data_IF_635564065964
#
_entry.id   IF_635564065964
#
_cell.length_a   1.000
_cell.length_b   1.000
_cell.length_c   1.000
_cell.angle_alpha   90.00
_cell.angle_beta   90.00
_cell.angle_gamma   90.00
#
_symmetry.space_group_name_H-M   'P 1'
#
loop_
_entity.id
_entity.type
_entity.pdbx_description
1 polymer ?
#
# COMPACT_ATOMS: atom_id res chain seq x y z
N UNK A 1 -2.57 26.66 34.23
CA UNK A 1 -3.32 25.34 34.52
C UNK A 1 -4.18 24.67 33.18
N UNK A 2 -3.82 23.81 32.85
CA UNK A 2 -3.99 23.16 31.43
C UNK A 2 -5.09 22.41 31.92
N UNK A 3 -6.45 23.05 30.83
CA UNK A 3 -7.57 22.27 30.46
C UNK A 3 -7.43 20.97 29.58
N UNK A 4 -7.60 19.95 30.01
CA UNK A 4 -7.62 18.34 29.09
C UNK A 4 -8.96 18.58 28.40
N UNK A 5 -8.27 18.97 27.19
CA UNK A 5 -9.77 18.41 26.37
C UNK A 5 -9.83 17.16 25.79
N UNK A 6 -10.65 16.51 26.30
CA UNK A 6 -11.22 14.74 26.09
C UNK A 6 -11.93 14.60 24.80
N UNK A 7 -11.28 14.39 23.75
CA UNK A 7 -11.10 14.18 22.55
C UNK A 7 -11.63 12.66 22.48
N UNK A 8 -12.92 12.51 22.29
CA UNK A 8 -13.51 11.62 22.10
C UNK A 8 -13.03 10.52 20.69
N UNK A 9 -12.13 10.30 20.33
CA UNK A 9 -10.85 9.62 19.96
C UNK A 9 -10.51 7.95 19.73
N UNK A 10 -10.64 7.47 21.05
CA UNK A 10 -10.04 6.59 21.24
C UNK A 10 -10.42 4.98 20.29
N UNK A 11 -11.55 5.10 20.13
CA UNK A 11 -12.39 3.66 19.34
C UNK A 11 -12.17 3.65 17.73
N UNK A 12 -11.76 4.30 17.05
CA UNK A 12 -11.25 4.15 15.72
C UNK A 12 -9.71 3.60 15.47
N UNK A 13 -8.89 3.65 16.90
CA UNK A 13 -7.41 2.89 16.36
C UNK A 13 -8.03 0.99 16.92
N UNK A 14 -9.16 1.23 17.88
CA UNK A 14 -9.06 -0.40 18.44
C UNK A 14 -10.05 -1.16 16.92
N UNK A 15 -10.71 0.01 16.31
CA UNK A 15 -11.49 -1.14 15.39
C UNK A 15 -10.54 -1.64 13.71
N UNK A 16 -9.50 -0.55 14.18
CA UNK A 16 -8.96 -1.12 12.85
C UNK A 16 -8.07 -2.82 13.24
N UNK A 17 -7.61 -2.64 13.94
CA UNK A 17 -7.17 -4.15 14.11
C UNK A 17 -7.88 -5.75 14.82
N UNK A 18 -9.29 -5.21 14.81
CA UNK A 18 -10.45 -5.91 15.28
C UNK A 18 -11.07 -6.70 14.31
N UNK A 19 -11.59 -5.53 13.21
CA UNK A 19 -11.89 -6.28 12.00
C UNK A 19 -10.89 -7.55 11.20
N UNK A 20 -9.59 -7.65 11.46
CA UNK A 20 -8.99 -8.26 10.92
C UNK A 20 -9.36 -9.85 11.89
N UNK A 21 -9.92 -9.78 13.27
CA UNK A 21 -9.78 -10.71 14.42
C UNK A 21 -11.10 -10.81 14.66
N UNK A 22 -12.25 -10.11 14.19
CA UNK A 22 -13.76 -10.30 15.31
C UNK A 22 -14.38 -11.11 13.98
N UNK A 23 -15.08 -12.06 15.03
CA UNK A 23 -15.31 -13.62 14.71
C UNK A 23 -16.92 -12.95 13.91
N UNK A 24 -17.34 -11.63 13.85
CA UNK A 24 -18.88 -11.31 13.61
C UNK A 24 -19.00 -10.83 12.14
N UNK A 25 -19.67 -12.16 11.36
CA UNK A 25 -20.18 -11.61 10.07
C UNK A 25 -21.72 -10.91 10.02
N UNK A 26 -21.66 -9.37 10.08
CA UNK A 26 -22.70 -8.86 10.20
C UNK A 26 -22.85 -7.78 11.45
N UNK A 27 -23.30 -6.80 11.18
CA UNK A 27 -23.80 -6.19 12.81
C UNK A 27 -23.24 -5.95 13.49
N UNK A 28 -22.52 -4.52 14.02
CA UNK A 28 -22.33 -3.74 15.69
C UNK A 28 -23.89 -3.71 16.04
N UNK A 29 -24.60 -4.62 16.76
CA UNK A 29 -25.59 -4.06 18.09
C UNK A 29 -24.89 -3.56 18.99
N UNK A 30 -24.77 -2.56 19.37
CA UNK A 30 -24.53 -1.79 20.27
C UNK A 30 -25.37 -1.92 21.36
N UNK A 31 -25.56 -3.38 21.98
CA UNK A 31 -26.17 -3.77 23.22
C UNK A 31 -26.10 -3.36 24.45
N UNK A 32 -26.83 -2.03 24.53
CA UNK A 32 -27.29 -1.96 26.16
C UNK A 32 -26.40 -2.52 27.32
N UNK A 33 -25.79 -1.86 27.85
CA UNK A 33 -25.36 -2.51 29.24
C UNK A 33 -24.83 -1.13 30.19
N UNK A 34 -26.25 -1.15 30.99
CA UNK A 34 -26.49 -0.37 32.10
C UNK A 34 -26.77 1.34 32.17
N UNK A 35 -28.09 0.82 31.77
CA UNK A 35 -28.84 2.37 33.04
C UNK A 35 -28.49 2.69 33.99
N UNK A 36 -27.53 4.13 34.03
CA UNK A 36 -27.65 5.07 34.77
C UNK A 36 -26.40 6.35 34.99
N UNK A 37 -27.09 6.97 33.26
CA UNK A 37 -26.71 8.45 33.73
C UNK A 37 -27.72 9.28 32.50
N UNK A 38 -28.47 10.24 32.75
CA UNK A 38 -29.47 10.63 32.26
C UNK A 38 -28.51 11.73 32.03
N UNK A 39 -28.16 12.33 30.33
CA UNK A 39 -27.83 13.45 29.80
C UNK A 39 -28.61 13.52 28.51
N UNK A 40 -30.00 13.94 27.62
CA UNK A 40 -30.47 14.79 27.28
C UNK A 40 -29.52 14.63 25.86
N UNK A 41 -29.82 13.85 24.69
CA UNK A 41 -29.58 13.42 23.58
C UNK A 41 -30.69 14.68 22.66
N UNK A 42 -30.51 15.89 22.73
CA UNK A 42 -31.26 16.96 21.52
C UNK A 42 -30.56 18.24 21.97
N UNK A 43 -29.94 18.32 20.75
CA UNK A 43 -28.99 19.92 20.29
C UNK A 43 -27.92 19.82 21.38
N UNK A 44 -26.85 18.97 20.11
CA UNK A 44 -25.10 19.56 20.34
C UNK A 44 -25.15 20.90 19.37
N UNK A 45 -24.94 22.23 19.58
CA UNK A 45 -24.50 23.33 18.96
C UNK A 45 -22.77 22.90 18.41
N UNK A 46 -23.24 23.06 17.11
CA UNK A 46 -22.20 22.68 16.54
C UNK A 46 -20.92 24.04 16.13
N UNK A 47 -20.60 24.26 17.11
CA UNK A 47 -19.25 25.97 17.93
C UNK A 47 -18.60 25.87 16.60
N UNK A 48 -18.46 26.61 15.83
CA UNK A 48 -17.31 26.93 14.36
C UNK A 48 -15.63 26.53 14.85
N UNK A 49 -15.42 25.51 14.55
CA UNK A 49 -14.23 24.92 14.62
C UNK A 49 -13.74 25.28 13.24
N UNK A 50 -12.82 25.98 12.47
CA UNK A 50 -12.40 26.38 11.25
C UNK A 50 -12.25 25.37 10.48
N UNK A 51 -12.82 25.69 9.24
CA UNK A 51 -12.34 24.40 8.21
C UNK A 51 -11.48 24.33 7.36
N UNK A 52 -10.84 22.65 8.02
CA UNK A 52 -9.71 22.78 7.26
C UNK A 52 -9.18 21.50 7.90
N UNK A 53 -8.83 20.48 7.39
CA UNK A 53 -7.74 19.55 8.54
C UNK A 53 -6.76 20.32 8.66
N UNK A 54 -5.82 19.68 9.78
CA UNK A 54 -4.91 20.97 10.23
C UNK A 54 -3.64 20.55 9.02
N UNK A 55 -3.25 21.69 9.20
CA UNK A 55 -1.72 21.49 8.50
C UNK A 55 -0.97 20.71 8.70
N UNK A 56 -0.36 19.49 8.48
CA UNK A 56 0.24 18.82 9.16
C UNK A 56 1.64 19.33 7.80
N UNK A 57 2.38 19.96 8.36
CA UNK A 57 3.42 20.19 7.75
C UNK A 57 3.80 19.18 6.81
N UNK A 58 4.34 19.92 5.26
CA UNK A 58 4.76 18.86 4.42
C UNK A 58 5.98 17.76 4.98
N UNK A 59 5.64 16.47 5.94
CA UNK A 59 6.66 15.64 6.38
C UNK A 59 6.62 14.24 5.09
N UNK A 60 7.68 14.84 4.17
CA UNK A 60 8.27 13.93 3.27
C UNK A 60 8.94 12.88 3.63
N UNK A 61 9.01 12.44 5.10
CA UNK A 61 9.97 11.57 5.85
C UNK A 61 11.39 12.13 6.05
N UNK A 62 12.32 11.21 6.13
CA UNK A 62 13.37 11.43 6.84
C UNK A 62 14.71 12.96 5.67
N UNK A 63 14.83 13.60 5.68
CA UNK A 63 15.81 14.56 4.97
C UNK A 63 16.91 14.15 5.33
N UNK A 64 17.23 14.26 3.42
CA UNK A 64 18.67 13.45 3.50
C UNK A 64 19.79 14.16 4.06
N UNK A 65 19.52 14.70 5.43
CA UNK A 65 21.18 15.14 6.20
C UNK A 65 21.46 16.26 5.22
N UNK A 66 21.20 16.95 4.41
CA UNK A 66 21.60 17.98 3.77
C UNK A 66 23.02 17.39 2.86
N UNK A 67 22.46 16.24 2.28
CA UNK A 67 23.73 15.17 1.28
C UNK A 67 22.62 15.81 0.16
N UNK A 68 23.00 16.54 -0.95
CA UNK A 68 22.30 16.75 -2.56
C UNK A 68 22.42 15.07 -2.63
N UNK A 69 21.53 14.65 -3.31
CA UNK A 69 21.20 13.12 -3.72
C UNK A 69 21.48 13.43 -5.55
N UNK A 70 22.52 13.10 -6.01
CA UNK A 70 22.41 13.71 -7.38
C UNK A 70 21.35 12.98 -8.25
N UNK A 71 20.71 11.46 -7.97
CA UNK A 71 19.96 10.81 -8.56
C UNK A 71 18.54 11.58 -8.55
N UNK A 72 18.57 12.36 -7.21
CA UNK A 72 16.96 12.91 -7.18
C UNK A 72 16.60 14.31 -8.21
N UNK A 73 15.32 13.60 -9.18
CA UNK A 73 15.04 14.64 -9.76
C UNK A 73 13.90 15.42 -9.63
N UNK A 74 13.20 14.78 -7.95
CA UNK A 74 11.77 15.70 -8.15
C UNK A 74 11.65 15.13 -6.58
N UNK A 75 10.84 15.59 -6.04
CA UNK A 75 10.51 14.90 -4.51
C UNK A 75 9.15 16.34 -4.46
N UNK A 76 7.58 15.61 -4.00
CA UNK A 76 7.40 16.33 -3.50
C UNK A 76 5.56 15.90 -3.63
N UNK A 77 4.48 16.62 -2.63
CA UNK A 77 3.34 16.06 -2.44
C UNK A 77 2.44 17.68 -3.70
N UNK A 78 1.89 17.04 -5.01
CA UNK A 78 1.42 17.73 -5.98
C UNK A 78 0.37 17.90 -6.37
N UNK A 79 -0.66 19.23 -6.38
CA UNK A 79 -2.26 18.50 -6.70
C UNK A 79 -2.40 17.57 -7.99
N UNK A 80 -2.70 16.42 -7.63
CA UNK A 80 -2.69 15.75 -8.97
C UNK A 80 -4.44 15.15 -8.70
N UNK A 81 -4.77 15.32 -9.97
CA UNK A 81 -6.52 15.20 -10.18
C UNK A 81 -7.56 16.11 -8.78
N UNK A 82 -7.73 15.41 -7.85
CA UNK A 82 -8.82 15.54 -6.89
C UNK A 82 -8.28 15.72 -5.53
N UNK A 83 -6.85 15.12 -5.75
CA UNK A 83 -6.24 14.85 -4.47
C UNK A 83 -4.82 15.38 -4.40
N UNK A 84 -4.20 15.59 -3.27
CA UNK A 84 -2.59 15.75 -3.38
C UNK A 84 -2.04 14.13 -2.91
N UNK A 85 -1.03 14.39 -4.57
CA UNK A 85 -0.21 12.66 -4.49
C UNK A 85 1.05 13.02 -4.04
N UNK A 86 1.77 12.43 -3.31
CA UNK A 86 2.84 12.35 -3.22
C UNK A 86 4.02 11.63 -4.47
N UNK A 87 5.33 12.46 -5.27
CA UNK A 87 5.17 11.46 -6.12
C UNK A 87 7.29 11.71 -5.60
N UNK A 88 7.96 10.44 -5.90
CA UNK A 88 9.64 11.20 -5.45
C UNK A 88 9.75 10.23 -6.99
N UNK A 89 11.10 11.14 -7.88
CA UNK A 89 11.16 10.50 -8.88
C UNK A 89 13.10 10.54 -8.64
N UNK A 90 13.92 9.76 -9.23
CA UNK A 90 15.22 9.41 -8.85
C UNK A 90 15.40 8.78 -10.22
N UNK A 91 16.83 9.24 -10.84
CA UNK A 91 17.70 8.23 -11.86
C UNK A 91 18.16 8.80 -13.32
N UNK A 92 17.66 8.61 -14.06
CA UNK A 92 18.32 9.45 -15.72
C UNK A 92 16.64 9.46 -16.38
N UNK A 93 16.40 10.66 -16.44
CA UNK A 93 15.44 11.02 -17.18
C UNK A 93 15.48 11.24 -18.94
N UNK A 94 17.13 11.16 -19.02
CA UNK A 94 17.24 11.50 -20.23
C UNK A 94 17.76 10.00 -21.22
N UNK A 95 17.38 8.89 -20.57
CA UNK A 95 17.65 7.41 -21.18
C UNK A 95 16.36 7.17 -22.03
N UNK A 96 16.36 6.23 -22.85
CA UNK A 96 15.54 5.43 -23.90
C UNK A 96 14.90 4.46 -23.29
N UNK A 97 15.57 3.86 -21.80
CA UNK A 97 14.51 3.29 -21.40
C UNK A 97 13.11 3.89 -21.01
N UNK A 98 12.22 2.84 -20.85
CA UNK A 98 10.97 3.02 -19.60
C UNK A 98 10.96 3.86 -18.15
N UNK A 99 10.43 4.89 -17.69
CA UNK A 99 10.08 4.95 -16.68
C UNK A 99 9.66 3.49 -15.95
N UNK A 100 10.50 3.32 -14.83
CA UNK A 100 9.52 2.74 -13.63
C UNK A 100 8.60 3.12 -12.67
N UNK A 101 7.46 2.94 -12.30
CA UNK A 101 6.45 3.17 -11.42
C UNK A 101 6.61 2.40 -10.53
N UNK A 102 6.94 2.78 -9.02
CA UNK A 102 6.83 1.61 -7.99
C UNK A 102 5.33 1.68 -7.28
N UNK A 103 4.61 0.80 -6.98
CA UNK A 103 3.50 0.92 -6.04
C UNK A 103 3.16 -0.18 -5.09
N UNK A 104 2.85 0.53 -3.42
CA UNK A 104 3.37 0.00 -2.69
C UNK A 104 2.17 -1.49 -2.12
N UNK A 105 2.60 -2.30 -1.11
CA UNK A 105 1.71 -3.03 -1.14
C UNK A 105 0.53 -2.39 0.15
N UNK A 106 -0.52 -3.27 0.31
CA UNK A 106 -1.50 -2.41 1.09
C UNK A 106 -2.42 -1.22 0.65
N UNK A 107 -3.75 -0.98 0.19
CA UNK A 107 -4.36 0.00 0.05
C UNK A 107 -3.96 1.30 0.64
N UNK A 108 -3.00 1.52 1.95
CA UNK A 108 -2.64 2.47 2.74
C UNK A 108 -0.92 2.77 2.99
N UNK A 109 -0.07 1.85 2.95
CA UNK A 109 1.36 1.89 2.61
C UNK A 109 1.79 2.94 2.35
N UNK A 110 2.79 3.92 2.21
CA UNK A 110 3.68 4.33 1.72
C UNK A 110 4.39 3.87 0.78
N UNK A 111 5.33 4.37 -0.09
CA UNK A 111 6.71 4.09 -0.96
C UNK A 111 8.07 4.00 -0.52
N UNK A 112 8.26 4.44 0.72
CA UNK A 112 9.22 4.80 1.49
C UNK A 112 10.04 3.25 1.63
N UNK A 113 9.32 2.02 1.49
CA UNK A 113 10.17 0.89 2.28
C UNK A 113 10.46 0.26 0.59
N UNK A 114 10.61 0.67 -0.35
CA UNK A 114 10.97 0.46 -1.72
C UNK A 114 12.47 1.11 -1.28
N UNK A 115 12.74 2.38 -1.08
CA UNK A 115 14.06 2.95 -1.24
C UNK A 115 15.31 1.64 -0.84
N UNK A 116 15.30 0.90 0.79
CA UNK A 116 16.57 0.38 0.64
C UNK A 116 16.79 -0.99 -0.14
N UNK A 117 15.55 -1.40 -0.67
CA UNK A 117 15.61 -2.19 -1.82
C UNK A 117 15.77 -1.89 -3.12
N UNK A 118 15.50 -1.36 -3.77
CA UNK A 118 15.71 -0.29 -5.37
C UNK A 118 16.90 0.49 -5.60
N UNK A 119 17.45 0.68 -4.00
CA UNK A 119 18.27 2.19 -4.14
C UNK A 119 19.92 1.14 -4.82
N UNK A 120 20.18 0.22 -4.52
CA UNK A 120 21.49 -0.97 -4.23
C UNK A 120 20.95 -0.93 -6.16
N UNK A 121 19.99 -1.51 -6.73
CA UNK A 121 19.74 -1.18 -8.11
C UNK A 121 19.89 0.16 -8.90
N UNK A 122 19.02 1.33 -8.57
CA UNK A 122 18.31 2.32 -9.39
C UNK A 122 19.40 3.45 -8.55
N UNK A 123 20.01 3.53 -7.71
CA UNK A 123 20.00 4.47 -6.58
C UNK A 123 21.77 5.24 -7.01
N UNK A 124 22.15 5.93 -6.09
CA UNK A 124 23.46 6.43 -6.39
C UNK A 124 24.86 5.88 -6.88
N UNK A 125 24.93 4.96 -6.25
CA UNK A 125 26.00 4.03 -6.12
C UNK A 125 25.08 2.30 -6.98
N UNK A 126 24.06 2.69 -7.23
CA UNK A 126 23.07 1.23 -7.96
C UNK A 126 24.06 0.83 -8.98
N UNK A 127 24.27 -0.78 -9.38
CA UNK A 127 24.11 -0.71 -10.84
C UNK A 127 23.73 -1.04 -11.41
N UNK A 128 22.13 -0.10 -11.87
CA UNK A 128 21.87 0.22 -13.10
C UNK A 128 21.67 1.95 -12.88
N UNK A 129 22.25 2.74 -11.97
CA UNK A 129 21.91 4.07 -11.51
C UNK A 129 21.61 4.86 -12.88
N UNK A 130 22.49 4.91 -13.76
CA UNK A 130 22.33 5.34 -14.87
C UNK A 130 21.47 5.06 -16.85
N UNK A 131 20.81 4.05 -16.12
CA UNK A 131 20.17 3.94 -17.21
C UNK A 131 18.97 3.98 -17.45
N UNK A 132 17.91 4.02 -16.03
CA UNK A 132 16.58 4.66 -15.80
C UNK A 132 15.75 5.37 -15.34
N UNK A 133 14.95 5.89 -15.19
CA UNK A 133 14.22 6.87 -14.15
C UNK A 133 13.16 5.90 -13.48
N UNK A 134 13.02 6.33 -12.36
CA UNK A 134 12.16 5.38 -11.00
C UNK A 134 11.61 6.50 -10.22
N UNK A 135 10.14 5.97 -9.89
CA UNK A 135 9.29 7.04 -9.72
C UNK A 135 8.69 5.87 -8.77
N UNK A 136 8.62 6.54 -7.34
CA UNK A 136 7.90 6.22 -5.85
C UNK A 136 6.51 7.13 -5.79
N UNK A 137 5.45 6.33 -5.56
CA UNK A 137 4.38 7.15 -5.73
C UNK A 137 3.55 6.62 -4.63
N UNK A 138 2.57 7.55 -3.83
CA UNK A 138 2.00 7.14 -2.79
C UNK A 138 0.39 7.27 -3.48
N UNK A 139 -0.26 6.46 -3.69
CA UNK A 139 -1.42 7.15 -4.55
C UNK A 139 -2.72 7.48 -3.22
N UNK A 140 -3.58 7.34 -3.87
CA UNK A 140 -4.88 8.53 -3.06
C UNK A 140 -4.75 7.49 -1.80
N UNK A 141 -4.99 8.61 -0.84
CA UNK A 141 -4.98 7.72 0.96
C UNK A 141 -3.93 6.71 0.88
N UNK A 142 -2.92 7.09 0.61
CA UNK A 142 -1.63 6.04 1.11
C UNK A 142 -0.67 6.37 1.28
N UNK A 143 0.13 6.39 2.20
CA UNK A 143 1.60 7.21 3.10
C UNK A 143 1.31 8.57 3.29
N UNK A 144 1.96 9.36 2.75
CA UNK A 144 1.97 10.76 2.67
C UNK A 144 0.78 11.75 1.57
N UNK A 145 0.22 10.80 0.79
CA UNK A 145 -0.55 11.16 -0.06
C UNK A 145 -2.03 11.40 0.99
N UNK A 146 -2.65 12.77 0.23
CA UNK A 146 -4.41 13.12 1.15
C UNK A 146 -5.43 11.92 1.14
N UNK A 147 -6.54 11.93 1.48
CA UNK A 147 -7.73 11.33 1.36
C UNK A 147 -7.96 11.82 0.38
N UNK A 148 -8.12 13.16 -0.32
CA UNK A 148 -8.33 13.75 -1.59
C UNK A 148 -9.78 14.55 -0.80
N UNK A 149 -10.75 14.19 0.06
CA UNK A 149 -12.12 14.68 0.25
C UNK A 149 -12.20 14.16 2.07
N UNK A 150 -12.81 15.33 2.79
CA UNK A 150 -13.92 14.50 3.93
C UNK A 150 -14.62 13.52 3.36
N UNK A 151 -15.40 13.28 2.10
CA UNK A 151 -16.50 12.33 2.11
C UNK A 151 -15.58 10.80 1.98
N UNK A 152 -15.75 10.00 2.90
CA UNK A 152 -14.65 8.72 3.26
C UNK A 152 -15.18 8.12 1.99
N UNK A 153 -16.31 7.77 1.46
CA UNK A 153 -16.75 6.86 0.69
C UNK A 153 -16.13 7.17 -0.90
N UNK A 154 -14.91 8.25 -0.95
CA UNK A 154 -14.41 8.41 -2.35
C UNK A 154 -12.98 7.58 -2.00
N UNK A 155 -12.91 7.39 -0.52
CA UNK A 155 -11.75 6.60 -0.65
C UNK A 155 -11.63 4.82 -0.96
N UNK A 156 -11.97 4.53 -1.86
CA UNK A 156 -11.95 3.31 -2.67
C UNK A 156 -11.01 2.97 -3.39
N UNK A 157 -11.21 1.94 -4.64
CA UNK A 157 -10.12 1.38 -5.17
C UNK A 157 -10.13 1.79 -6.85
N UNK A 158 -11.59 2.17 -6.86
CA UNK A 158 -11.56 2.70 -8.50
C UNK A 158 -10.58 4.30 -8.49
N UNK A 159 -10.81 5.12 -7.05
CA UNK A 159 -10.53 6.45 -7.37
C UNK A 159 -9.27 6.16 -7.00
N UNK A 160 -8.16 4.91 -6.30
CA UNK A 160 -7.09 4.67 -6.36
C UNK A 160 -6.37 4.48 -7.72
N UNK A 161 -7.06 3.54 -8.38
CA UNK A 161 -6.68 3.72 -9.91
C UNK A 161 -6.63 4.81 -10.55
N UNK A 162 -7.72 5.62 -10.32
CA UNK A 162 -7.46 6.87 -10.91
C UNK A 162 -6.41 7.62 -10.85
N UNK A 163 -5.74 7.90 -9.27
CA UNK A 163 -4.93 8.68 -8.93
C UNK A 163 -3.81 8.16 -9.54
N UNK A 164 -3.19 6.69 -9.91
CA UNK A 164 -2.40 6.09 -10.94
C UNK A 164 -2.37 6.58 -11.97
N UNK A 165 -3.50 7.03 -12.95
CA UNK A 165 -3.44 7.30 -13.66
C UNK A 165 -3.16 9.07 -14.13
N UNK A 166 -3.82 9.82 -13.07
CA UNK A 166 -3.43 11.40 -13.08
C UNK A 166 -2.18 10.83 -12.46
N UNK A 167 -1.37 10.59 -11.48
CA UNK A 167 0.21 10.51 -11.02
C UNK A 167 1.04 9.96 -12.98
N UNK A 168 0.57 9.20 -13.48
CA UNK A 168 1.60 8.95 -14.84
C UNK A 168 1.33 10.09 -15.61
N UNK A 169 -0.11 10.66 -16.06
CA UNK A 169 0.05 11.83 -17.04
C UNK A 169 0.73 12.73 -16.29
N UNK A 170 0.50 13.16 -14.85
CA UNK A 170 1.61 14.11 -14.38
C UNK A 170 2.98 13.95 -14.18
N UNK A 171 3.94 13.03 -14.60
CA UNK A 171 4.87 12.78 -15.10
C UNK A 171 4.98 12.55 -16.15
N UNK A 172 4.61 12.31 -17.08
CA UNK A 172 4.39 12.22 -18.59
C UNK A 172 4.36 14.28 -19.43
N UNK A 173 3.97 14.89 -18.06
CA UNK A 173 3.87 16.18 -18.97
C UNK A 173 4.66 17.00 -18.30
N UNK A 174 5.45 16.44 -17.29
CA UNK A 174 6.30 17.41 -16.41
C UNK A 174 8.10 16.75 -16.78
N UNK A 175 8.19 15.87 -16.94
CA UNK A 175 9.19 15.19 -16.90
C UNK A 175 9.38 13.93 -18.46
N UNK A 176 8.86 13.64 -18.76
CA UNK A 176 8.59 12.46 -19.58
C UNK A 176 7.89 12.05 -20.71
N UNK A 177 8.39 13.85 -21.47
CA UNK A 177 7.10 14.27 -22.75
C UNK A 177 6.90 13.25 -23.89
N UNK A 178 8.22 12.59 -24.38
CA UNK A 178 8.44 11.63 -25.34
C UNK A 178 7.91 10.29 -25.06
N UNK A 179 8.12 10.38 -23.82
CA UNK A 179 7.59 8.64 -23.50
C UNK A 179 6.00 8.41 -23.52
N UNK A 180 6.25 7.20 -23.88
CA UNK A 180 4.55 6.61 -24.38
C UNK A 180 4.57 5.91 -23.47
N UNK A 181 5.54 4.90 -22.81
CA UNK A 181 5.10 3.53 -21.88
C UNK A 181 6.00 3.72 -20.52
N UNK A 182 5.27 3.30 -19.66
CA UNK A 182 6.13 3.15 -18.34
C UNK A 182 5.90 1.69 -17.68
N UNK A 183 7.01 1.19 -17.30
CA UNK A 183 7.16 0.07 -16.59
C UNK A 183 6.74 0.11 -15.25
N UNK A 184 6.08 -0.91 -14.90
CA UNK A 184 5.48 -0.83 -13.57
C UNK A 184 5.46 -1.91 -12.79
N UNK A 185 6.29 -1.78 -11.36
CA UNK A 185 6.27 -2.54 -10.57
C UNK A 185 5.25 -2.63 -9.28
N UNK A 186 4.43 -3.53 -8.94
CA UNK A 186 3.53 -3.50 -8.45
C UNK A 186 3.61 -4.44 -7.31
N UNK A 187 3.56 -4.37 -6.14
CA UNK A 187 3.65 -4.97 -5.02
C UNK A 187 2.15 -5.00 -3.85
N UNK A 188 1.60 -6.27 -3.93
CA UNK A 188 0.35 -6.47 -3.23
C UNK A 188 -0.50 -5.94 -3.95
N UNK A 189 -1.19 -4.90 -3.14
CA UNK A 189 -2.11 -3.97 -3.27
C UNK A 189 -1.78 -3.39 -4.95
N UNK A 190 -0.72 -2.40 -4.63
CA UNK A 190 0.24 -2.14 -6.19
C UNK A 190 0.36 -2.77 -6.98
N UNK A 191 0.55 -4.30 -6.75
CA UNK A 191 -0.14 -5.58 -7.84
C UNK A 191 -1.56 -5.37 -8.65
N UNK A 192 -2.53 -5.09 -7.88
CA UNK A 192 -3.44 -5.28 -8.16
C UNK A 192 -3.80 -4.00 -9.21
N UNK A 193 -3.53 -2.66 -8.28
CA UNK A 193 -3.44 -1.50 -9.34
C UNK A 193 -2.61 -1.50 -10.16
N UNK A 194 -1.74 -1.77 -10.95
CA UNK A 194 -0.46 -1.65 -11.75
C UNK A 194 -1.24 -2.74 -12.79
N UNK A 195 -2.09 -4.17 -12.66
CA UNK A 195 -2.82 -5.10 -13.33
C UNK A 195 -4.15 -4.10 -14.01
N UNK A 196 -4.83 -3.55 -13.33
CA UNK A 196 -5.72 -3.00 -13.43
C UNK A 196 -5.52 -1.79 -14.59
N UNK A 197 -4.42 -0.93 -13.96
CA UNK A 197 -3.62 0.27 -15.01
C UNK A 197 -3.57 -0.06 -16.21
N UNK A 198 -2.92 -1.52 -16.48
CA UNK A 198 -2.56 -2.19 -17.52
C UNK A 198 -3.78 -2.81 -18.67
N UNK A 199 -4.41 -3.47 -17.79
CA UNK A 199 -5.69 -3.67 -18.63
C UNK A 199 -6.53 -2.34 -19.50
N UNK A 200 -7.13 -1.69 -18.25
CA UNK A 200 -7.50 -0.36 -18.71
C UNK A 200 -7.02 0.81 -19.66
N UNK A 201 -5.22 0.37 -19.85
CA UNK A 201 -4.65 1.39 -21.15
C UNK A 201 -3.14 0.57 -22.18
N UNK A 202 -4.33 -0.18 -22.54
CA UNK A 202 -2.98 -1.29 -23.76
C UNK A 202 -2.08 -0.52 -24.05
N UNK A 203 -0.83 -0.73 -24.54
CA UNK A 203 0.07 0.06 -25.35
C UNK A 203 0.54 1.48 -24.35
N UNK A 204 -0.04 1.06 -22.76
CA UNK A 204 1.12 2.54 -21.91
C UNK A 204 2.12 2.17 -21.22
N UNK A 205 1.85 0.46 -21.10
CA UNK A 205 2.79 -0.39 -20.10
C UNK A 205 3.75 -1.24 -21.27
N UNK A 206 4.94 -0.85 -20.78
CA UNK A 206 6.21 -1.74 -21.85
C UNK A 206 6.49 -2.74 -21.12
N UNK A 207 6.59 -3.38 -19.28
CA UNK A 207 6.59 -4.29 -18.53
C UNK A 207 5.98 -3.82 -17.46
N UNK A 208 5.23 -4.99 -17.21
CA UNK A 208 4.57 -5.29 -15.51
C UNK A 208 4.83 -6.43 -14.86
N UNK A 209 5.08 -5.97 -13.65
CA UNK A 209 5.96 -6.98 -12.51
C UNK A 209 4.86 -6.99 -11.69
N UNK A 210 4.36 -7.73 -11.23
CA UNK A 210 3.89 -8.20 -10.09
C UNK A 210 4.52 -9.10 -9.06
N UNK A 211 4.41 -8.66 -7.85
CA UNK A 211 5.12 -9.18 -6.48
C UNK A 211 3.94 -9.42 -5.39
N UNK A 212 3.73 -10.55 -5.43
CA UNK A 212 2.45 -11.24 -4.36
C UNK A 212 0.99 -10.18 -4.45
N UNK A 213 0.68 -10.28 -6.24
CA UNK A 213 -0.38 -9.50 -6.14
C UNK A 213 -1.41 -9.76 -5.36
N UNK A 214 -2.61 -8.87 -5.24
CA UNK A 214 -3.73 -8.87 -3.90
C UNK A 214 -4.56 -9.15 -4.82
N UNK A 215 -5.69 -10.11 -3.79
CA UNK A 215 -6.90 -10.89 -4.35
C UNK A 215 -7.34 -10.20 -5.14
N UNK A 216 -7.47 -10.59 -6.71
CA UNK A 216 -8.27 -10.13 -7.78
C UNK A 216 -9.70 -10.24 -7.40
N UNK A 217 -10.45 -10.82 -6.79
CA UNK A 217 -11.72 -11.23 -6.51
C UNK A 217 -12.04 -11.58 -5.04
N UNK A 218 -13.65 -11.61 -4.63
CA UNK A 218 -13.85 -11.99 -3.31
C UNK A 218 -13.65 -13.07 -2.65
N UNK A 219 -13.99 -14.18 -3.72
CA UNK A 219 -13.68 -15.62 -2.99
C UNK A 219 -12.18 -15.86 -2.87
N UNK A 220 -10.89 -15.42 -3.24
CA UNK A 220 -10.13 -15.81 -2.98
C UNK A 220 -9.41 -14.52 -2.31
N UNK A 221 -10.05 -13.44 -1.84
CA UNK A 221 -9.90 -12.42 -0.87
C UNK A 221 -10.18 -12.97 0.53
N UNK A 222 -11.49 -13.79 0.40
CA UNK A 222 -12.08 -14.38 1.39
C UNK A 222 -11.28 -15.83 1.85
N UNK A 223 -10.67 -16.32 0.71
CA UNK A 223 -9.51 -17.60 1.24
C UNK A 223 -8.23 -16.86 2.13
N UNK A 224 -7.70 -15.97 1.37
CA UNK A 224 -6.63 -15.01 2.06
C UNK A 224 -6.93 -14.88 3.34
N UNK A 225 -7.87 -14.03 3.73
CA UNK A 225 -8.32 -13.96 5.29
C UNK A 225 -8.75 -14.99 6.25
N UNK A 226 -9.09 -15.93 5.73
CA UNK A 226 -9.30 -17.25 6.25
C UNK A 226 -7.72 -17.88 6.97
N UNK A 227 -7.03 -17.98 5.31
CA UNK A 227 -5.70 -18.92 5.53
C UNK A 227 -5.02 -17.99 6.76
N UNK A 228 -5.23 -16.43 6.49
CA UNK A 228 -4.60 -15.43 7.54
C UNK A 228 -4.86 -15.53 8.88
N UNK A 229 -6.37 -15.44 9.32
CA UNK A 229 -6.89 -16.21 10.49
C UNK A 229 -6.22 -17.77 10.95
N UNK A 230 -5.95 -18.57 10.25
CA UNK A 230 -5.99 -19.88 10.80
C UNK A 230 -4.30 -20.07 10.55
N UNK A 231 -3.44 -18.74 11.00
CA UNK A 231 -2.01 -18.93 10.72
C UNK A 231 -1.85 -18.96 12.63
N UNK A 232 -0.93 -19.94 12.83
CA UNK A 232 -0.47 -20.43 14.47
C UNK A 232 0.29 -19.20 15.03
N UNK A 233 0.54 -18.31 14.25
CA UNK A 233 1.85 -17.48 14.48
C UNK A 233 1.24 -15.69 14.90
N UNK A 234 -0.12 -15.38 14.45
CA UNK A 234 -0.62 -14.32 15.32
C UNK A 234 -0.79 -14.37 16.46
N UNK A 235 0.20 -13.08 16.86
CA UNK A 235 -0.38 -12.85 18.64
C UNK A 235 -1.28 -11.67 18.63
N UNK A 236 -2.16 -12.78 18.37
CA UNK A 236 -3.54 -11.37 18.61
C UNK A 236 -3.70 -11.11 20.40
N UNK A 237 -2.32 -11.56 21.44
CA UNK A 237 -2.96 -10.89 22.77
C UNK A 237 -1.63 -9.91 22.59
N UNK A 238 -0.28 -9.95 21.82
CA UNK A 238 -0.04 -8.76 21.81
C UNK A 238 -0.04 -7.65 21.24
N UNK A 239 -0.88 -7.80 20.52
CA UNK A 239 -1.32 -6.95 19.41
C UNK A 239 -2.47 -6.18 20.50
N UNK A 240 -3.30 -7.37 21.15
CA UNK A 240 -4.41 -6.30 21.70
C UNK A 240 -3.75 -5.15 23.45
N UNK A 241 -2.81 -6.72 23.79
CA UNK A 241 -1.77 -5.23 24.70
C UNK A 241 -1.35 -4.03 24.37
N UNK A 242 -0.76 -4.41 23.07
CA UNK A 242 -0.39 -2.87 22.78
C UNK A 242 -1.24 -1.71 22.19
N UNK A 243 -2.26 -2.30 21.63
CA UNK A 243 -3.47 -1.59 21.38
C UNK A 243 -4.00 -0.76 22.56
N UNK A 244 -4.32 -1.61 23.38
CA UNK A 244 -4.95 -1.22 25.08
C UNK A 244 -3.56 -0.11 25.44
N UNK A 245 -2.68 -0.07 25.49
CA UNK A 245 -1.84 0.69 25.93
C UNK A 245 -2.39 2.34 25.46
N UNK A 246 -2.26 3.03 26.86
CA UNK A 246 -2.43 4.55 26.75
C UNK A 246 -1.48 5.06 25.62
N UNK A 247 -0.20 4.38 25.72
CA UNK A 247 0.85 5.28 24.53
C UNK A 247 0.58 5.15 23.23
N UNK A 248 0.04 4.13 22.88
CA UNK A 248 -0.25 3.72 21.29
C UNK A 248 -1.47 4.73 20.70
N UNK A 249 -2.21 5.36 21.84
CA UNK A 249 -3.03 6.36 21.57
C UNK A 249 -3.06 7.95 21.60
N UNK A 250 -1.08 7.75 21.69
CA UNK A 250 -0.96 8.94 22.03
C UNK A 250 0.30 8.97 20.83
N UNK A 251 0.86 8.53 20.26
CA UNK A 251 1.59 8.56 18.81
C UNK A 251 0.65 7.14 17.51
N UNK A 252 -0.38 7.41 16.94
CA UNK A 252 -0.33 6.75 16.24
C UNK A 252 -0.15 6.22 15.37
N UNK A 253 0.85 7.04 14.50
CA UNK A 253 1.95 6.27 13.38
C UNK A 253 2.53 5.35 14.28
N UNK A 254 3.17 5.83 14.87
CA UNK A 254 4.39 4.37 15.71
C UNK A 254 3.37 3.06 16.11
N UNK A 255 2.17 3.34 16.96
CA UNK A 255 1.57 2.65 17.40
C UNK A 255 0.73 1.15 16.25
N UNK A 256 0.60 2.30 14.88
CA UNK A 256 0.40 1.54 13.97
C UNK A 256 1.49 1.01 13.33
N UNK A 257 3.00 1.14 13.14
CA UNK A 257 3.75 0.68 12.75
C UNK A 257 4.10 -0.69 13.92
N UNK A 258 4.40 -0.19 15.21
CA UNK A 258 4.08 -1.66 16.10
C UNK A 258 3.14 -2.69 15.81
N UNK A 259 1.99 -2.01 15.55
CA UNK A 259 0.77 -3.27 15.37
C UNK A 259 1.23 -4.10 13.89
N UNK A 260 1.80 -3.38 12.77
CA UNK A 260 2.16 -4.23 11.63
C UNK A 260 3.13 -5.09 11.88
N UNK A 261 3.99 -4.79 12.77
CA UNK A 261 4.96 -5.43 13.26
C UNK A 261 4.66 -7.18 14.07
N UNK A 262 3.58 -6.92 14.26
CA UNK A 262 3.07 -8.18 15.45
C UNK A 262 1.98 -8.69 14.00
N UNK A 263 1.30 -8.22 13.78
CA UNK A 263 0.53 -8.70 12.52
C UNK A 263 1.15 -8.86 11.36
N UNK A 264 2.13 -8.60 10.51
CA UNK A 264 2.79 -9.12 9.49
C UNK A 264 3.31 -10.32 9.06
N UNK A 265 3.82 -11.11 11.00
CA UNK A 265 4.34 -11.78 11.06
C UNK A 265 4.17 -13.32 10.09
N UNK A 266 3.15 -13.38 9.95
CA UNK A 266 2.47 -14.75 9.30
C UNK A 266 2.56 -13.86 7.64
N UNK A 267 2.90 -12.92 7.30
CA UNK A 267 3.35 -12.77 5.51
C UNK A 267 5.01 -13.21 5.22
N UNK A 268 5.54 -13.62 6.17
CA UNK A 268 6.95 -13.93 5.91
C UNK A 268 6.89 -15.45 6.17
N UNK A 269 7.99 -16.11 5.27
CA UNK A 269 8.20 -17.50 5.76
C UNK A 269 8.67 -18.07 7.18
N UNK A 270 8.46 -18.99 7.76
CA UNK A 270 8.63 -18.90 9.22
C UNK A 270 10.52 -18.74 9.50
N UNK A 271 11.08 -18.51 10.37
CA UNK A 271 12.55 -17.95 9.93
C UNK A 271 12.98 -16.87 9.81
N UNK A 272 12.21 -16.17 9.00
CA UNK A 272 12.41 -14.86 8.23
C UNK A 272 12.02 -13.50 8.90
N UNK A 273 11.46 -14.04 9.98
CA UNK A 273 10.62 -12.62 10.76
C UNK A 273 12.12 -11.29 11.55
N UNK A 274 13.16 -12.25 11.63
CA UNK A 274 14.22 -11.00 12.67
C UNK A 274 14.83 -9.96 11.16
N UNK A 275 14.68 -10.85 9.42
CA UNK A 275 15.15 -9.98 8.61
C UNK A 275 13.95 -8.93 8.38
N UNK A 276 12.85 -9.72 8.13
CA UNK A 276 11.60 -8.77 7.72
C UNK A 276 11.40 -7.18 8.72
N UNK A 277 11.76 -7.60 9.72
CA UNK A 277 12.22 -6.45 10.97
C UNK A 277 13.34 -5.33 11.39
N UNK A 278 14.09 -6.08 10.33
CA UNK A 278 15.01 -5.32 10.87
C UNK A 278 15.90 -4.49 9.35
N UNK A 279 14.69 -5.01 8.43
CA UNK A 279 15.26 -4.48 6.72
C UNK A 279 14.07 -4.04 6.54
N UNK A 280 12.66 -4.14 6.48
CA UNK A 280 11.77 -3.30 6.15
C UNK A 280 11.35 -2.05 6.87
N UNK A 281 11.88 -0.83 5.99
CA UNK A 281 11.05 0.55 6.71
C UNK A 281 9.83 0.92 6.33
N UNK A 282 9.01 1.46 7.11
CA UNK A 282 7.83 1.94 7.29
C UNK A 282 7.78 3.09 8.02
N UNK A 283 7.40 3.87 7.15
CA UNK A 283 7.81 5.37 8.07
C UNK A 283 6.23 6.03 7.53
N UNK A 284 5.37 5.82 6.91
CA UNK A 284 4.00 6.67 6.50
C UNK A 284 3.55 5.34 6.04
N UNK A 285 2.18 5.37 6.63
CA UNK A 285 0.78 4.55 6.41
C UNK A 285 -0.42 5.45 6.80
N UNK A 286 -1.51 5.15 6.13
CA UNK A 286 -2.93 5.83 5.90
C UNK A 286 -3.90 4.65 6.05
N UNK A 287 -3.63 4.27 7.61
CA UNK A 287 -4.52 3.12 7.70
C UNK A 287 -6.08 3.60 7.66
N UNK A 288 -6.37 4.52 7.80
CA UNK A 288 -7.79 4.90 7.44
C UNK A 288 -8.23 4.54 5.96
N UNK A 289 -6.89 5.26 4.95
CA UNK A 289 -7.10 4.60 3.65
C UNK A 289 -7.33 3.06 3.46
N UNK A 290 -6.95 2.84 3.96
CA UNK A 290 -6.41 1.17 4.33
C UNK A 290 -7.85 0.30 4.21
N UNK A 291 -8.12 0.98 5.29
CA UNK A 291 -9.63 0.26 5.94
C UNK A 291 -10.47 0.60 5.03
N UNK A 292 -11.06 2.16 4.44
CA UNK A 292 -11.43 2.38 3.65
C UNK A 292 -12.16 1.53 2.25
N UNK A 293 -10.97 1.32 2.10
CA UNK A 293 -10.47 0.24 -0.01
C UNK A 293 -11.26 -0.62 0.61
N UNK A 294 -10.64 -1.30 1.48
CA UNK A 294 -11.19 -3.30 1.78
C UNK A 294 -12.33 -3.37 2.28
N UNK A 295 -13.40 -2.20 3.15
CA UNK A 295 -14.34 -2.04 3.09
C UNK A 295 -15.25 -2.32 1.86
N UNK A 296 -14.93 -0.74 1.27
CA UNK A 296 -15.59 -0.86 -0.22
C UNK A 296 -15.48 -2.34 -0.87
N UNK A 297 -14.58 -2.76 -1.10
CA UNK A 297 -14.28 -3.72 -2.23
C UNK A 297 -15.00 -5.47 -1.30
N UNK A 298 -15.31 -5.42 -0.16
CA UNK A 298 -16.17 -6.47 0.67
C UNK A 298 -17.74 -6.06 0.31
N UNK A 299 -17.98 -4.94 0.69
CA UNK A 299 -19.14 -3.86 0.15
C UNK A 299 -19.66 -4.62 -1.08
N UNK A 300 -18.87 -4.36 -1.98
CA UNK A 300 -18.99 -4.89 -3.72
C UNK A 300 -19.66 -6.03 -3.80
N UNK A 301 -18.71 -7.32 -3.02
CA UNK A 301 -19.65 -8.58 -2.78
C UNK A 301 -19.20 -9.22 -4.36
N UNK A 302 -19.83 -10.05 -4.95
CA UNK A 302 -19.95 -10.42 -6.24
C UNK A 302 -19.19 -9.41 -7.42
N UNK A 303 -19.47 -8.32 -7.19
CA UNK A 303 -19.25 -7.30 -8.67
C UNK A 303 -17.62 -6.75 -7.99
N UNK A 304 -16.84 -6.78 -7.02
CA UNK A 304 -15.23 -7.59 -6.68
C UNK A 304 -15.05 -8.89 -7.54
N UNK A 305 -14.78 -8.83 -8.88
CA UNK A 305 -14.25 -9.67 -9.27
C UNK A 305 -13.05 -9.10 -11.01
N UNK A 306 -11.97 -9.23 -10.68
CA UNK A 306 -11.18 -8.24 -11.90
C UNK A 306 -10.64 -9.49 -12.59
N UNK A 307 -10.99 -10.87 -12.92
CA UNK A 307 -10.39 -11.70 -13.33
C UNK A 307 -10.49 -11.67 -14.89
N UNK A 308 -11.26 -11.55 -14.88
CA UNK A 308 -12.03 -10.56 -17.05
C UNK A 308 -11.01 -9.88 -17.30
N UNK A 309 -10.67 -8.75 -16.36
CA UNK A 309 -9.98 -7.32 -17.29
C UNK A 309 -8.78 -8.05 -17.21
N UNK A 310 -8.02 -8.33 -15.86
CA UNK A 310 -6.31 -9.06 -15.80
C UNK A 310 -6.40 -9.95 -16.82
N UNK A 311 -7.02 -11.07 -17.63
CA UNK A 311 -6.91 -11.37 -18.59
C UNK A 311 -6.69 -10.79 -20.23
N UNK A 312 -7.10 -9.55 -20.23
CA UNK A 312 -6.60 -8.57 -20.92
C UNK A 312 -5.90 -7.63 -21.36
N UNK A 313 -4.73 -8.01 -20.17
CA UNK A 313 -3.30 -7.08 -20.65
C UNK A 313 -2.36 -8.20 -21.65
N UNK A 314 -1.49 -7.01 -21.99
CA UNK A 314 -1.26 -7.04 -23.42
C UNK A 314 0.19 -6.96 -22.59
N UNK A 315 0.35 -6.26 -21.94
CA UNK A 315 1.61 -5.85 -21.41
C UNK A 315 3.12 -7.22 -20.75
N UNK A 316 4.08 -7.28 -21.38
CA UNK A 316 4.84 -8.53 -21.15
C UNK A 316 4.37 -8.30 -19.54
N UNK A 317 4.43 -9.74 -19.03
CA UNK A 317 3.63 -9.79 -17.36
C UNK A 317 4.94 -10.69 -16.64
N UNK A 318 5.88 -10.38 -15.67
CA UNK A 318 6.08 -11.28 -14.95
C UNK A 318 5.33 -11.19 -13.59
N UNK A 319 5.12 -11.93 -12.84
CA UNK A 319 4.41 -12.47 -11.62
C UNK A 319 5.58 -13.12 -10.50
N UNK A 320 6.10 -12.29 -9.55
CA UNK A 320 7.03 -12.93 -8.45
C UNK A 320 6.62 -13.38 -7.30
N UNK A 321 6.56 -14.58 -6.94
CA UNK A 321 6.05 -15.05 -5.40
C UNK A 321 6.43 -15.67 -5.11
N UNK A 322 6.13 -15.59 -3.15
CA UNK A 322 6.75 -16.75 -2.57
C UNK A 322 6.45 -17.97 -2.12
N UNK A 323 6.79 -18.82 -2.09
CA UNK A 323 6.60 -20.11 -1.75
C UNK A 323 5.78 -20.76 -0.14
N UNK A 324 5.78 -19.29 0.70
CA UNK A 324 5.07 -19.17 1.82
C UNK A 324 4.39 -18.28 2.08
N UNK A 325 3.97 -17.74 0.78
CA UNK A 325 3.07 -16.38 0.65
C UNK A 325 1.70 -16.65 1.10
N UNK A 326 1.16 -15.87 2.23
CA UNK A 326 -0.42 -16.38 2.46
C UNK A 326 -1.24 -15.84 1.94
N UNK A 327 -1.34 -15.07 0.57
CA UNK A 327 -2.07 -14.82 -0.76
C UNK A 327 -2.23 -16.63 -1.41
N UNK A 328 -3.46 -17.01 -1.45
CA UNK A 328 -4.18 -18.34 -2.18
C UNK A 328 -3.27 -18.42 -3.57
N UNK A 329 -3.24 -19.83 -4.14
CA UNK A 329 -2.53 -20.39 -5.28
C UNK A 329 -3.37 -20.10 -6.43
N UNK A 330 -4.61 -19.75 -6.00
CA UNK A 330 -6.06 -19.77 -7.04
C UNK A 330 -5.84 -18.32 -7.40
N UNK A 331 -5.09 -17.33 -6.73
CA UNK A 331 -5.00 -15.75 -6.86
C UNK A 331 -3.93 -15.89 -8.21
N UNK A 332 -2.86 -15.99 -7.37
CA UNK A 332 -1.76 -16.26 -8.87
C UNK A 332 -1.85 -17.08 -10.10
N UNK A 333 -2.78 -17.85 -10.08
CA UNK A 333 -3.42 -18.55 -11.23
C UNK A 333 -3.69 -17.61 -12.44
N UNK A 334 -5.08 -16.73 -11.29
CA UNK A 334 -5.76 -15.32 -12.52
C UNK A 334 -4.82 -14.60 -12.74
N UNK A 335 -3.81 -14.24 -12.19
CA UNK A 335 -2.63 -13.67 -12.68
C UNK A 335 -1.44 -13.85 -13.86
N UNK A 336 -1.32 -15.48 -14.23
CA UNK A 336 -0.60 -15.84 -14.62
C UNK A 336 -1.38 -16.53 -16.10
N UNK A 337 -2.76 -15.97 -15.91
CA UNK A 337 -3.32 -16.69 -17.08
C UNK A 337 -3.15 -15.26 -17.91
N UNK A 338 -2.84 -14.25 -17.55
CA UNK A 338 -2.60 -13.05 -18.82
C UNK A 338 -1.33 -13.61 -19.98
N UNK A 339 -2.04 -13.16 -20.66
CA UNK A 339 -1.06 -14.41 -22.01
C UNK A 339 0.47 -13.94 -21.70
N UNK A 340 0.98 -14.88 -21.97
CA UNK A 340 2.91 -15.09 -22.17
C UNK A 340 2.97 -14.35 -20.86
N UNK A 341 2.19 -14.04 -19.44
CA UNK A 341 3.02 -14.24 -18.33
C UNK A 341 4.23 -15.19 -17.72
N UNK A 342 5.05 -14.89 -17.27
CA UNK A 342 6.00 -15.63 -16.32
C UNK A 342 5.87 -15.63 -15.21
N UNK A 343 5.85 -16.63 -14.44
CA UNK A 343 6.69 -16.43 -12.61
C UNK A 343 7.46 -17.25 -12.50
N UNK A 344 7.76 -16.77 -11.58
CA UNK A 344 8.75 -16.61 -10.70
C UNK A 344 8.63 -17.44 -9.30
N UNK A 345 9.32 -18.15 -8.65
CA UNK A 345 8.50 -18.64 -7.43
C UNK A 345 10.00 -18.52 -6.68
N UNK A 346 10.17 -18.00 -5.45
CA UNK A 346 10.89 -17.88 -4.55
C UNK A 346 11.22 -18.50 -3.44
N UNK A 347 12.03 -19.40 -3.49
CA UNK A 347 12.03 -20.76 -2.13
C UNK A 347 12.32 -19.95 -0.62
N UNK A 348 11.42 -20.13 0.53
CA UNK A 348 11.34 -20.22 1.80
C UNK A 348 11.46 -18.72 1.61
N UNK A 349 10.39 -18.35 1.13
CA UNK A 349 10.20 -16.58 0.87
C UNK A 349 8.67 -16.62 1.32
N UNK A 350 7.98 -15.53 1.89
CA UNK A 350 6.11 -15.63 1.62
C UNK A 350 6.15 -14.27 1.26
N UNK A 351 5.56 -13.45 1.78
CA UNK A 351 4.87 -12.05 0.86
C UNK A 351 5.57 -11.24 0.24
N UNK A 352 7.30 -10.64 0.96
CA UNK A 352 8.19 -10.01 0.70
C UNK A 352 9.23 -10.54 0.27
N UNK A 353 9.59 -11.36 -1.18
CA UNK A 353 10.67 -12.14 -1.77
C UNK A 353 12.08 -10.75 -1.89
N UNK A 354 11.20 -9.65 -1.94
CA UNK A 354 12.37 -8.72 -1.60
C UNK A 354 13.58 -8.72 -0.53
N UNK A 355 12.85 -8.97 0.94
CA UNK A 355 13.67 -8.95 1.72
C UNK A 355 13.95 -9.92 2.27
N UNK A 356 12.98 -11.46 1.80
CA UNK A 356 13.55 -12.86 2.42
C UNK A 356 14.76 -13.33 1.19
N UNK A 357 14.98 -12.57 0.18
CA UNK A 357 15.85 -13.52 -0.33
C UNK A 357 16.04 -12.41 -1.69
N UNK A 358 16.83 -11.27 -0.85
CA UNK A 358 17.27 -9.71 -2.12
C UNK A 358 17.90 -10.88 -3.02
N UNK A 359 19.13 -11.67 -3.06
CA UNK A 359 20.19 -11.76 -3.92
C UNK A 359 19.61 -12.72 -5.01
N UNK A 360 18.32 -13.68 -5.18
CA UNK A 360 17.45 -14.01 -5.81
C UNK A 360 16.46 -13.33 -6.38
N UNK A 361 16.18 -12.31 -5.81
CA UNK A 361 14.91 -11.26 -6.13
C UNK A 361 15.63 -10.47 -7.32
N UNK A 362 16.69 -9.77 -6.67
CA UNK A 362 17.35 -8.07 -7.57
C UNK A 362 17.65 -8.69 -9.21
N UNK A 363 18.30 -10.23 -9.05
CA UNK A 363 18.21 -10.49 -10.74
C UNK A 363 17.01 -10.73 -11.40
N UNK A 364 15.96 -11.37 -10.63
CA UNK A 364 14.63 -11.39 -11.69
C UNK A 364 14.15 -10.29 -12.02
N UNK A 365 13.84 -9.14 -10.83
CA UNK A 365 13.51 -8.15 -11.27
C UNK A 365 14.12 -7.39 -12.11
N UNK A 366 15.27 -7.13 -12.41
CA UNK A 366 15.91 -7.27 -13.77
C UNK A 366 15.63 -7.31 -14.91
N UNK A 367 15.90 -8.47 -14.83
CA UNK A 367 15.10 -9.65 -15.65
C UNK A 367 13.83 -9.61 -16.19
N UNK A 368 13.03 -9.42 -15.52
CA UNK A 368 11.72 -8.74 -15.79
C UNK A 368 11.11 -7.52 -16.50
N UNK A 369 12.31 -6.38 -15.79
CA UNK A 369 12.27 -5.04 -16.58
C UNK A 369 12.93 -4.57 -17.73
N UNK A 370 13.74 -5.56 -18.29
CA UNK A 370 14.43 -5.82 -19.78
C UNK A 370 13.58 -6.02 -20.70
#
# INVERSE_FOLDING_TARGET
>A
MSSVASSRWPLVALALVLHACSDDDGSIVVSDAGADAGADIDTIDVGDAGDGPPDLGEDLGPGDGGVTDPSLIFRGIEPIGNGRLFVEIRGNIATTKNPVVLLSFLPGMGSEYWAPLVDPVFGPSGINEADRAVAYVDLLAQGRSSLASSDESLVNAANQLQSLGNTIQFMKDRFFTETTRFDLVGHGWGGLMAALYAASNPGSVGRLVLISPYPANIDVHAEWIANYRTDGRHDTRALTDLTNNPQCGRNLDQCAIDSFRIYAVPWVCEGNEDVFFQDLEVFHANFLGDRLVDLDLRNQGDAYDFAAAIAQIQAPTTVLTGDCDPIPEANFQIYTQIPGALRVRFPESGFFPMVESPDAFTPALLEALE
#
